data_IF_660395201684
#
_entry.id   IF_660395201684
#
_cell.length_a   1.000
_cell.length_b   1.000
_cell.length_c   1.000
_cell.angle_alpha   90.00
_cell.angle_beta   90.00
_cell.angle_gamma   90.00
#
_symmetry.space_group_name_H-M   'P 1'
#
loop_
_entity.id
_entity.type
_entity.pdbx_description
1 polymer ?
#
# COMPACT_ATOMS: atom_id res chain seq x y z
N UNK A 1 3.52 11.26 -18.79
CA UNK A 1 3.26 12.64 -19.27
C UNK A 1 4.26 13.26 -19.40
N UNK A 2 4.13 14.49 -20.62
CA UNK A 2 4.74 15.26 -21.80
C UNK A 2 4.82 16.48 -21.17
N UNK A 3 6.38 16.91 -20.60
CA UNK A 3 6.46 18.02 -20.11
C UNK A 3 7.70 18.60 -20.93
N UNK A 4 7.65 20.07 -20.98
CA UNK A 4 8.61 20.73 -21.24
C UNK A 4 9.05 21.51 -20.47
N UNK A 5 10.94 21.31 -20.04
CA UNK A 5 11.70 21.86 -18.89
C UNK A 5 11.54 22.97 -18.95
N UNK A 6 11.78 23.67 -20.21
CA UNK A 6 11.93 25.08 -20.42
C UNK A 6 11.11 26.31 -20.36
N UNK A 7 9.74 25.85 -21.31
CA UNK A 7 8.63 26.43 -20.99
C UNK A 7 7.66 25.86 -20.03
N UNK A 8 8.17 25.57 -19.06
CA UNK A 8 6.93 24.99 -17.71
C UNK A 8 5.70 24.41 -18.07
N UNK A 9 5.57 23.79 -19.33
CA UNK A 9 4.25 23.29 -19.94
C UNK A 9 3.85 22.30 -20.26
N UNK A 10 2.38 21.60 -20.26
CA UNK A 10 2.65 20.12 -19.62
C UNK A 10 1.75 20.01 -21.21
N UNK A 11 2.02 19.63 -22.11
CA UNK A 11 1.67 19.27 -23.48
C UNK A 11 0.72 18.22 -23.90
N UNK A 12 0.57 17.19 -22.50
CA UNK A 12 -0.16 15.58 -23.05
C UNK A 12 0.06 14.95 -21.64
N UNK A 13 -1.25 14.39 -21.35
CA UNK A 13 -1.66 13.59 -19.98
C UNK A 13 -1.62 11.88 -20.68
N UNK A 14 -0.91 11.72 -21.09
CA UNK A 14 -0.99 9.71 -21.03
C UNK A 14 -2.04 9.11 -20.57
N UNK A 15 -2.65 8.18 -21.03
CA UNK A 15 -3.35 6.88 -20.46
C UNK A 15 -2.80 6.21 -19.21
N UNK A 16 -3.48 6.48 -18.02
CA UNK A 16 -3.11 6.20 -16.43
C UNK A 16 -3.15 4.42 -16.23
N UNK A 17 -2.25 4.03 -16.05
CA UNK A 17 -2.82 2.43 -15.44
C UNK A 17 -3.60 2.19 -14.39
N UNK A 18 -3.54 3.38 -13.76
CA UNK A 18 -4.44 3.20 -12.45
C UNK A 18 -5.05 4.07 -11.95
N UNK A 19 -6.01 4.27 -10.99
CA UNK A 19 -6.53 5.47 -10.52
C UNK A 19 -6.97 5.07 -9.06
N UNK A 20 -6.54 5.67 -8.16
CA UNK A 20 -7.26 5.53 -6.32
C UNK A 20 -7.71 7.51 -6.34
N UNK A 21 -9.25 7.22 -5.81
CA UNK A 21 -9.69 8.41 -5.35
C UNK A 21 -9.86 8.87 -4.24
N UNK A 22 -8.98 7.94 -3.08
CA UNK A 22 -8.86 8.73 -1.96
C UNK A 22 -7.45 7.99 -0.90
N UNK A 23 -6.38 8.97 -1.50
CA UNK A 23 -6.62 10.14 -1.77
C UNK A 23 -6.27 10.01 -3.66
N UNK A 24 -6.47 11.07 -3.98
CA UNK A 24 -6.61 11.11 -5.65
C UNK A 24 -5.65 11.38 -6.08
N UNK A 25 -4.72 9.80 -6.68
CA UNK A 25 -3.68 9.56 -6.89
C UNK A 25 -3.88 8.90 -8.30
N UNK A 26 -2.62 8.64 -9.09
CA UNK A 26 -2.77 7.83 -10.49
C UNK A 26 -1.33 7.11 -10.67
N UNK A 27 -1.14 6.00 -11.31
CA UNK A 27 -0.24 5.37 -11.72
C UNK A 27 0.73 5.16 -10.42
N UNK A 28 0.16 4.27 -9.93
CA UNK A 28 0.93 3.36 -8.55
C UNK A 28 1.32 2.34 -8.81
N UNK A 29 2.32 1.79 -8.59
CA UNK A 29 3.09 0.39 -8.91
C UNK A 29 2.84 -0.56 -7.54
N UNK A 30 2.67 0.00 -6.61
CA UNK A 30 2.98 -0.72 -5.04
C UNK A 30 2.57 0.00 -4.06
N UNK A 31 1.91 -0.98 -3.98
CA UNK A 31 0.60 -0.98 -2.34
C UNK A 31 1.43 -0.98 -1.12
N UNK A 32 1.81 -0.23 -0.33
CA UNK A 32 2.36 -1.20 1.03
C UNK A 32 1.14 -0.82 2.05
N UNK A 33 1.35 -2.16 2.97
CA UNK A 33 0.13 -2.59 3.76
C UNK A 33 1.03 -2.51 5.10
N UNK A 34 0.82 -1.16 6.05
CA UNK A 34 1.65 -1.41 7.45
C UNK A 34 0.46 -2.40 8.39
N UNK A 35 0.92 -3.10 9.00
CA UNK A 35 0.22 -3.73 10.38
C UNK A 35 0.97 -3.92 11.55
N UNK A 36 0.77 -3.61 12.71
CA UNK A 36 1.15 -4.33 13.93
C UNK A 36 0.93 -5.55 14.03
N UNK A 37 2.12 -6.09 14.54
CA UNK A 37 1.81 -7.43 14.69
C UNK A 37 1.15 -7.11 16.61
N UNK A 38 1.44 -6.51 17.17
CA UNK A 38 0.64 -5.96 18.26
C UNK A 38 0.49 -4.59 18.49
N UNK A 39 -0.49 -4.25 19.36
CA UNK A 39 -0.67 -2.16 20.01
C UNK A 39 -1.36 -1.79 18.57
N UNK A 40 -2.23 -1.61 17.44
CA UNK A 40 -3.09 -2.78 17.60
C UNK A 40 -3.06 -3.83 17.05
N UNK A 41 -3.97 -4.90 17.68
CA UNK A 41 -4.02 -6.16 17.34
C UNK A 41 -4.43 -6.51 15.76
N UNK A 42 -3.33 -7.23 15.20
CA UNK A 42 -4.34 -7.34 13.69
C UNK A 42 -5.02 -7.78 12.99
N UNK A 43 -6.39 -7.25 12.58
CA UNK A 43 -7.21 -7.10 11.96
C UNK A 43 -6.99 -7.80 10.83
N UNK A 44 -7.44 -9.02 10.51
CA UNK A 44 -7.42 -9.68 9.11
C UNK A 44 -8.30 -9.49 8.21
N UNK A 45 -9.88 -9.26 8.85
CA UNK A 45 -10.38 -8.74 7.97
C UNK A 45 -10.02 -7.53 6.81
N UNK A 46 -9.68 -6.48 7.69
CA UNK A 46 -9.32 -5.45 7.04
C UNK A 46 -7.72 -5.33 6.79
N UNK A 47 -7.21 -6.75 7.13
CA UNK A 47 -6.16 -6.36 5.96
C UNK A 47 -6.59 -7.33 4.40
N UNK A 48 -7.62 -8.62 5.08
CA UNK A 48 -7.54 -8.63 3.37
C UNK A 48 -8.70 -7.98 2.38
N UNK A 49 -9.54 -7.05 3.10
CA UNK A 49 -10.11 -5.85 2.30
C UNK A 49 -8.81 -5.06 1.59
N UNK A 50 -8.37 -4.74 2.07
CA UNK A 50 -7.28 -3.78 1.52
C UNK A 50 -6.62 -4.73 0.59
N UNK A 51 -6.09 -5.76 0.42
CA UNK A 51 -5.64 -6.60 -0.47
C UNK A 51 -6.43 -6.61 -1.39
N UNK A 52 -7.92 -7.34 -1.32
CA UNK A 52 -8.64 -7.33 -2.56
C UNK A 52 -8.76 -5.81 -3.19
N UNK A 53 -8.47 -4.81 -2.17
CA UNK A 53 -8.53 -3.23 -2.93
C UNK A 53 -7.33 -3.07 -3.68
N UNK A 54 -6.23 -3.21 -3.62
CA UNK A 54 -5.43 -3.48 -3.97
C UNK A 54 -5.21 -3.82 -5.42
N UNK A 55 -5.90 -5.18 -5.72
CA UNK A 55 -6.21 -6.44 -6.59
C UNK A 55 -7.10 -5.28 -7.66
N UNK A 56 -8.56 -4.69 -7.09
CA UNK A 56 -9.32 -4.45 -8.23
C UNK A 56 -8.76 -2.95 -8.70
N UNK A 57 -7.69 -2.62 -8.05
CA UNK A 57 -7.12 -1.23 -8.64
C UNK A 57 -6.06 -1.67 -9.35
N UNK A 58 -5.73 -3.02 -9.63
CA UNK A 58 -4.51 -3.43 -10.54
C UNK A 58 -3.04 -2.83 -9.79
N UNK A 59 -3.25 -3.21 -8.56
CA UNK A 59 -1.72 -2.21 -7.19
C UNK A 59 -1.37 -3.30 -6.74
N UNK A 60 0.23 -4.02 -7.06
CA UNK A 60 0.60 -5.08 -6.55
C UNK A 60 0.80 -4.34 -5.09
N UNK A 61 0.31 -5.35 -4.00
CA UNK A 61 0.31 -5.33 -2.81
C UNK A 61 1.74 -5.80 -2.01
N UNK A 62 2.50 -5.07 -0.92
CA UNK A 62 3.26 -5.19 -0.50
C UNK A 62 2.50 -5.21 1.26
N UNK A 63 2.99 -6.42 2.58
CA UNK A 63 2.11 -6.60 3.32
C UNK A 63 3.88 -6.41 4.27
N UNK A 64 3.40 -5.43 5.47
CA UNK A 64 4.87 -5.12 6.13
C UNK A 64 4.35 -5.39 7.70
N UNK A 65 4.13 -6.27 8.25
CA UNK A 65 4.09 -6.29 9.99
C UNK A 65 5.08 -5.77 10.94
N UNK A 66 4.99 -4.63 11.55
CA UNK A 66 5.86 -3.92 12.53
C UNK A 66 5.45 -4.05 14.02
N UNK A 67 6.59 -3.85 14.88
CA UNK A 67 5.92 -4.09 16.16
C UNK A 67 6.01 -5.16 16.81
N UNK A 68 7.59 -6.14 16.43
CA UNK A 68 7.57 -7.42 16.98
C UNK A 68 8.12 -7.22 17.89
N UNK A 69 8.62 -6.26 18.36
CA UNK A 69 9.14 -5.68 20.08
C UNK A 69 8.21 -6.00 20.69
N UNK A 70 6.99 -6.01 20.69
CA UNK A 70 5.60 -5.84 21.61
C UNK A 70 4.96 -7.35 22.07
N UNK A 71 5.71 -8.20 21.19
CA UNK A 71 5.38 -9.67 21.42
C UNK A 71 5.69 -10.17 22.90
N UNK A 72 5.27 -11.04 23.56
CA UNK A 72 5.63 -11.64 24.54
C UNK A 72 6.73 -12.94 24.13
N UNK A 73 7.59 -13.73 24.98
CA UNK A 73 8.58 -14.62 24.81
C UNK A 73 7.55 -16.00 23.72
N UNK A 74 6.62 -16.33 24.14
CA UNK A 74 5.92 -17.53 24.39
C UNK A 74 4.94 -16.87 22.59
N UNK A 75 4.77 -15.75 22.85
CA UNK A 75 4.23 -15.53 20.92
C UNK A 75 5.17 -15.25 20.42
N UNK A 76 6.67 -15.12 20.71
CA UNK A 76 7.86 -14.96 19.52
C UNK A 76 7.74 -16.74 19.13
N UNK A 77 8.14 -17.74 19.84
CA UNK A 77 8.03 -19.19 20.15
C UNK A 77 7.00 -20.00 18.95
N UNK A 78 5.78 -18.94 19.13
CA UNK A 78 4.86 -19.87 17.78
C UNK A 78 5.39 -19.44 16.73
N UNK A 79 5.94 -17.97 16.37
CA UNK A 79 6.29 -17.66 14.99
C UNK A 79 7.16 -18.53 14.65
N UNK A 80 8.18 -19.04 15.32
CA UNK A 80 9.18 -19.85 14.28
C UNK A 80 8.77 -21.32 14.01
#
# INVERSE_FOLDING_TARGET
MLFSPSEKFIYEVLERKNIIHRPLIANIDNLILFFAAKSPDLDFTHLYTLILNSFYHNINPYIVINKFDLLTYDEKINLE
#
